data_IF_867270153421
#
_entry.id   IF_867270153421
#
_cell.length_a   1.000
_cell.length_b   1.000
_cell.length_c   1.000
_cell.angle_alpha   90.00
_cell.angle_beta   90.00
_cell.angle_gamma   90.00
#
_symmetry.space_group_name_H-M   'P 1'
#
loop_
_entity.id
_entity.type
_entity.pdbx_description
1 polymer ?
#
# COMPACT_ATOMS: atom_id res chain seq x y z
N UNK A 1 -12.06 -39.84 -4.17
CA UNK A 1 -11.26 -41.18 -4.31
C UNK A 1 -9.95 -41.11 -3.68
N UNK A 2 -10.23 -41.98 -2.91
CA UNK A 2 -8.95 -42.21 -1.83
C UNK A 2 -7.38 -42.32 -2.56
N UNK A 3 -6.57 -41.37 -2.14
CA UNK A 3 -5.16 -40.95 -2.74
C UNK A 3 -4.45 -42.32 -2.48
N UNK A 4 -3.61 -43.65 -3.30
CA UNK A 4 -2.87 -44.40 -2.81
C UNK A 4 -1.96 -44.37 -2.07
N UNK A 5 -1.65 -45.20 -0.50
CA UNK A 5 -0.76 -44.91 0.68
C UNK A 5 0.79 -44.24 -0.01
N UNK A 6 1.14 -44.76 -0.72
CA UNK A 6 2.66 -44.23 -1.58
C UNK A 6 2.25 -43.59 -2.61
N UNK A 7 1.24 -43.11 -2.88
CA UNK A 7 0.83 -41.29 -3.76
C UNK A 7 0.72 -39.75 -2.69
N UNK A 8 0.46 -40.34 -1.53
CA UNK A 8 0.13 -39.30 -0.89
C UNK A 8 1.17 -38.14 -0.18
N UNK A 9 2.26 -39.20 -0.44
CA UNK A 9 3.62 -38.14 -0.58
C UNK A 9 3.87 -36.61 -2.06
N UNK A 10 3.32 -37.22 -2.68
CA UNK A 10 3.47 -36.83 -4.33
C UNK A 10 2.51 -35.76 -4.13
N UNK A 11 0.98 -36.35 -3.77
CA UNK A 11 -0.60 -35.20 -3.78
C UNK A 11 -0.21 -34.25 -3.03
N UNK A 12 0.44 -34.82 -1.90
CA UNK A 12 0.51 -33.31 -0.59
C UNK A 12 1.48 -32.44 -1.30
N UNK A 13 2.87 -32.53 -2.39
CA UNK A 13 3.50 -31.84 -2.88
C UNK A 13 2.68 -30.86 -3.87
N UNK A 14 2.27 -31.78 -4.61
CA UNK A 14 0.88 -31.35 -5.85
C UNK A 14 0.28 -30.02 -5.43
N UNK A 15 -0.41 -30.56 -4.30
CA UNK A 15 -1.82 -29.81 -3.54
C UNK A 15 -0.87 -28.39 -2.82
N UNK A 16 0.16 -28.73 -2.19
CA UNK A 16 0.85 -27.68 -1.94
C UNK A 16 1.72 -26.41 -3.22
N UNK A 17 2.10 -27.06 -3.83
CA UNK A 17 2.56 -26.67 -5.27
C UNK A 17 1.76 -25.53 -5.73
N UNK A 18 0.19 -26.41 -6.18
CA UNK A 18 -0.67 -25.77 -6.47
C UNK A 18 -1.04 -24.00 -5.72
N UNK A 19 -1.83 -24.12 -4.22
CA UNK A 19 -2.03 -23.46 -3.47
C UNK A 19 -0.73 -22.17 -3.54
N UNK A 20 0.46 -22.75 -3.40
CA UNK A 20 1.58 -21.48 -3.42
C UNK A 20 1.44 -20.84 -4.68
N UNK A 21 1.41 -21.52 -6.11
CA UNK A 21 1.46 -20.72 -7.15
C UNK A 21 0.31 -20.00 -7.24
N UNK A 22 -0.93 -20.31 -6.90
CA UNK A 22 -1.91 -19.29 -7.04
C UNK A 22 -2.07 -18.44 -6.40
N UNK A 23 -1.70 -18.55 -4.98
CA UNK A 23 -1.38 -17.39 -4.16
C UNK A 23 -0.86 -16.48 -4.88
N UNK A 24 0.71 -16.58 -4.92
CA UNK A 24 1.88 -15.71 -5.59
C UNK A 24 1.26 -14.83 -6.91
N UNK A 25 0.26 -15.59 -7.91
CA UNK A 25 -0.39 -14.96 -8.98
C UNK A 25 -1.37 -14.15 -8.58
N UNK A 26 -1.93 -14.98 -7.48
CA UNK A 26 -3.11 -13.69 -7.22
C UNK A 26 -2.48 -12.08 -6.39
N UNK A 27 -1.43 -12.42 -5.88
CA UNK A 27 -0.74 -11.11 -4.97
C UNK A 27 0.06 -10.45 -6.25
N UNK A 28 0.26 -10.93 -7.40
CA UNK A 28 0.84 -10.22 -8.36
C UNK A 28 -0.27 -9.19 -9.05
N UNK A 29 -1.21 -10.29 -9.71
CA UNK A 29 -1.87 -9.49 -10.04
C UNK A 29 -2.53 -7.96 -8.91
N UNK A 30 -3.16 -8.32 -7.69
CA UNK A 30 -3.41 -7.46 -7.24
C UNK A 30 -2.88 -6.42 -6.80
N UNK A 31 -1.15 -6.62 -7.16
CA UNK A 31 -0.40 -5.87 -6.94
C UNK A 31 -0.12 -4.55 -8.43
N UNK A 32 -0.05 -5.40 -9.18
CA UNK A 32 -0.24 -4.57 -10.50
C UNK A 32 -1.53 -3.75 -10.97
N UNK A 33 -2.83 -4.35 -10.36
CA UNK A 33 -3.72 -3.66 -10.22
C UNK A 33 -3.65 -2.33 -9.23
N UNK A 34 -3.26 -2.76 -8.14
CA UNK A 34 -3.15 -1.65 -6.88
C UNK A 34 -1.87 -0.33 -7.56
N UNK A 35 -0.90 -0.95 -8.07
CA UNK A 35 0.07 0.41 -8.76
C UNK A 35 -0.72 1.37 -9.59
N UNK A 36 -1.40 0.34 -10.82
CA UNK A 36 -2.26 1.40 -11.63
C UNK A 36 -3.50 2.03 -10.71
N UNK A 37 -4.07 1.52 -10.19
CA UNK A 37 -4.99 2.62 -9.32
C UNK A 37 -4.15 3.63 -8.33
N UNK A 38 -3.27 3.44 -7.44
CA UNK A 38 -2.47 4.31 -7.27
C UNK A 38 -1.69 5.47 -7.67
N UNK A 39 -1.00 5.20 -9.35
CA UNK A 39 -0.95 6.50 -10.00
C UNK A 39 -1.40 7.58 -10.05
N UNK A 40 -2.88 7.62 -10.33
CA UNK A 40 -3.77 8.77 -10.42
C UNK A 40 -3.73 9.34 -9.01
N UNK A 41 -3.63 8.79 -7.95
CA UNK A 41 -4.38 9.14 -6.79
C UNK A 41 -2.78 10.35 -6.23
N UNK A 42 -1.40 9.44 -6.65
CA UNK A 42 -0.68 9.93 -6.05
C UNK A 42 -0.11 11.21 -7.20
N UNK A 43 -0.53 11.52 -8.27
CA UNK A 43 -0.31 12.39 -8.79
C UNK A 43 -1.92 13.82 -8.25
N UNK A 44 -2.68 13.22 -8.20
CA UNK A 44 -3.55 14.33 -7.61
C UNK A 44 -3.14 14.60 -6.81
N UNK A 45 -2.25 14.00 -5.56
CA UNK A 45 -2.07 14.49 -4.12
C UNK A 45 -0.97 15.72 -4.47
N UNK A 46 0.15 15.06 -5.40
CA UNK A 46 1.12 16.06 -5.82
C UNK A 46 0.79 17.29 -6.31
N UNK A 47 -0.47 17.13 -6.87
CA UNK A 47 -0.86 18.93 -8.16
C UNK A 47 -1.81 19.72 -7.04
N UNK A 48 -2.19 18.84 -6.01
CA UNK A 48 -3.26 19.89 -4.61
C UNK A 48 -2.42 20.05 -3.90
N UNK A 49 -1.47 19.71 -3.10
CA UNK A 49 -0.12 19.83 -2.48
C UNK A 49 0.42 21.09 -3.08
N UNK A 50 0.98 21.39 -4.66
CA UNK A 50 1.67 22.56 -4.95
C UNK A 50 0.93 23.43 -5.39
N UNK A 51 -0.63 23.56 -5.69
CA UNK A 51 -1.28 24.35 -5.45
C UNK A 51 -2.19 24.87 -4.20
N UNK A 52 -2.24 24.08 -3.08
CA UNK A 52 -2.17 24.63 -2.06
C UNK A 52 -0.75 25.62 -1.15
N UNK A 53 0.64 25.27 -1.81
CA UNK A 53 1.42 26.02 -1.35
C UNK A 53 1.48 26.96 -2.07
N UNK A 54 1.14 27.03 -3.12
CA UNK A 54 1.19 28.81 -3.94
C UNK A 54 0.18 29.50 -3.28
N UNK A 55 -0.74 28.94 -3.24
CA UNK A 55 -2.15 29.86 -2.71
C UNK A 55 -1.51 30.75 -0.87
N UNK A 56 -0.70 29.89 -0.64
CA UNK A 56 -0.57 30.06 1.17
C UNK A 56 0.42 30.87 0.71
N UNK A 57 1.15 30.90 -0.20
CA UNK A 57 2.45 32.04 -0.21
C UNK A 57 1.78 33.32 -0.79
N UNK A 58 0.70 33.47 -1.47
CA UNK A 58 -0.18 34.56 -2.28
C UNK A 58 -1.37 35.27 -1.58
N UNK A 59 -1.77 34.14 -0.31
CA UNK A 59 -2.60 34.77 0.24
C UNK A 59 -2.57 36.34 0.87
N UNK A 60 -3.11 36.82 0.61
CA UNK A 60 -3.11 38.81 1.39
C UNK A 60 -3.91 38.52 2.46
N UNK A 61 -5.22 38.02 2.97
CA UNK A 61 -5.95 37.95 3.80
C UNK A 61 -6.69 36.67 4.08
N UNK A 62 -7.32 36.73 5.80
CA UNK A 62 -7.51 35.35 6.08
C UNK A 62 -8.99 34.95 5.08
N UNK A 63 -10.01 35.78 4.35
CA UNK A 63 -10.44 34.83 3.90
C UNK A 63 -10.41 34.15 2.45
N UNK A 64 -8.93 34.68 1.72
CA UNK A 64 -8.80 33.71 0.78
C UNK A 64 -7.49 32.47 1.32
N UNK A 65 -6.82 33.26 2.71
CA UNK A 65 -6.08 31.38 3.19
C UNK A 65 -7.51 30.49 3.53
N UNK A 66 -8.30 30.88 3.89
CA UNK A 66 -9.66 30.00 5.00
C UNK A 66 -10.25 29.04 3.37
N UNK A 67 -10.22 29.42 2.23
CA UNK A 67 -10.80 29.14 0.73
C UNK A 67 -9.71 28.05 0.25
N UNK A 68 -8.67 28.82 0.36
CA UNK A 68 -7.48 27.94 0.10
C UNK A 68 -7.31 26.38 0.97
N UNK A 69 -7.65 26.61 2.49
CA UNK A 69 -7.27 25.84 2.97
C UNK A 69 -8.84 24.62 2.92
N UNK A 70 -9.98 24.98 2.63
CA UNK A 70 -10.84 24.52 2.88
C UNK A 70 -11.00 23.78 1.13
N UNK A 71 -10.27 24.46 0.62
CA UNK A 71 -10.60 23.59 -0.55
C UNK A 71 -9.66 22.54 -0.72
N UNK A 72 -8.47 22.69 0.07
CA UNK A 72 -7.53 21.61 0.22
C UNK A 72 -7.58 20.11 0.94
N UNK A 73 -8.68 20.91 1.66
CA UNK A 73 -9.28 19.98 2.64
C UNK A 73 -10.18 18.67 2.13
N UNK A 74 -10.99 19.41 1.55
CA UNK A 74 -12.17 18.85 0.53
C UNK A 74 -10.91 17.59 -0.48
N UNK A 75 -9.94 17.76 -1.26
CA UNK A 75 -9.44 17.27 -2.17
C UNK A 75 -8.40 16.26 -1.15
N UNK A 76 -7.69 16.19 -0.25
CA UNK A 76 -7.38 15.12 0.70
C UNK A 76 -8.64 14.43 0.88
N UNK A 77 -9.80 14.87 1.38
CA UNK A 77 -10.79 13.92 1.67
C UNK A 77 -11.60 12.89 0.04
N UNK A 78 -11.16 13.61 -0.94
CA UNK A 78 -11.36 12.65 -2.15
C UNK A 78 -10.29 11.71 -2.52
N UNK A 79 -9.23 12.31 -2.13
CA UNK A 79 -7.90 11.45 -2.40
C UNK A 79 -7.71 9.95 -1.44
N UNK A 80 -7.84 10.22 -0.22
CA UNK A 80 -8.78 9.45 0.93
C UNK A 80 -9.52 8.44 0.64
N UNK A 81 -10.62 8.71 -0.08
CA UNK A 81 -11.44 8.00 -0.40
C UNK A 81 -11.30 6.88 -1.34
N UNK A 82 -10.91 7.85 -2.46
CA UNK A 82 -9.95 6.64 -3.79
C UNK A 82 -8.91 5.96 -3.16
N UNK A 83 -7.69 6.25 -2.61
CA UNK A 83 -7.03 5.48 -1.29
C UNK A 83 -7.89 4.37 -1.09
N UNK A 84 -8.83 4.40 -0.17
CA UNK A 84 -9.53 3.55 0.53
C UNK A 84 -10.02 2.54 0.24
N UNK A 85 -10.77 2.63 -1.46
CA UNK A 85 -10.90 1.67 -2.75
C UNK A 85 -10.07 1.02 -3.29
N UNK A 86 -8.85 1.43 -2.89
CA UNK A 86 -7.97 0.09 -3.36
C UNK A 86 -7.83 -0.88 -2.52
N UNK A 87 -8.03 -1.69 -3.06
CA UNK A 87 -7.38 -3.57 -2.32
C UNK A 87 -5.78 -3.45 -2.14
N UNK A 88 -4.95 -2.90 -1.00
CA UNK A 88 -3.62 -3.51 -1.34
C UNK A 88 -3.06 -4.96 -1.79
N UNK A 89 -2.38 -5.45 -2.30
CA UNK A 89 -1.70 -6.43 -2.07
C UNK A 89 -1.42 -6.74 -0.91
N UNK A 90 -1.28 -8.21 -0.43
CA UNK A 90 -0.77 -8.38 1.25
C UNK A 90 0.46 -8.47 1.49
N UNK A 91 1.45 -7.85 0.37
CA UNK A 91 2.28 -7.23 0.56
C UNK A 91 2.47 -5.82 0.36
N UNK A 92 2.43 -4.65 1.21
CA UNK A 92 2.77 -3.46 0.73
C UNK A 92 1.22 -2.88 1.84
N UNK A 93 0.20 -3.79 1.95
CA UNK A 93 -0.64 -3.61 3.30
C UNK A 93 -0.37 -2.48 4.39
N UNK A 94 0.39 -2.77 4.81
CA UNK A 94 1.05 -2.04 6.04
C UNK A 94 1.26 -0.19 5.46
N UNK A 95 2.00 -0.19 4.44
CA UNK A 95 2.09 1.08 3.73
C UNK A 95 1.20 1.80 3.24
N UNK A 96 0.51 0.69 2.96
CA UNK A 96 -0.90 1.69 2.62
C UNK A 96 -1.95 1.97 3.33
N UNK A 97 -1.77 1.65 4.77
CA UNK A 97 -2.68 2.17 5.94
C UNK A 97 -2.02 3.20 6.13
N UNK A 98 -0.81 3.34 6.66
CA UNK A 98 -0.10 4.29 6.80
C UNK A 98 -0.33 5.49 5.59
N UNK A 99 -0.57 5.43 4.80
CA UNK A 99 -0.68 6.29 3.89
C UNK A 99 -2.18 7.22 4.13
N UNK A 100 -3.02 6.13 4.19
CA UNK A 100 -4.72 6.41 4.90
C UNK A 100 -4.46 7.53 5.70
N UNK A 101 -3.75 7.22 7.19
CA UNK A 101 -3.88 7.39 8.13
C UNK A 101 -2.74 9.20 8.52
N UNK A 102 -2.09 8.74 7.08
CA UNK A 102 -1.26 10.29 6.95
C UNK A 102 -2.31 11.35 6.41
N UNK A 103 -3.14 10.40 5.36
CA UNK A 103 -3.61 11.54 4.72
C UNK A 103 -5.38 12.04 5.60
N UNK A 104 -5.76 11.25 6.48
CA UNK A 104 -6.16 11.66 7.11
C UNK A 104 -6.18 12.50 8.73
N UNK A 105 -4.88 12.66 9.34
CA UNK A 105 -4.43 13.24 9.79
C UNK A 105 -4.18 14.72 9.28
N UNK A 106 -3.40 14.84 7.58
CA UNK A 106 -3.78 15.89 7.06
C UNK A 106 -5.25 16.32 7.00
N UNK A 107 -5.71 15.59 6.34
CA UNK A 107 -7.63 16.56 6.35
C UNK A 107 -7.57 16.86 7.77
N UNK A 108 -7.70 16.19 8.95
CA UNK A 108 -8.20 16.48 10.12
C UNK A 108 -7.25 18.09 10.78
N UNK A 109 -5.69 18.14 10.60
CA UNK A 109 -5.25 19.16 10.99
C UNK A 109 -5.43 20.27 9.88
N UNK A 110 -6.10 20.14 8.70
CA UNK A 110 -6.32 21.20 8.28
C UNK A 110 -8.18 22.18 8.56
N UNK A 111 -8.83 20.71 9.21
CA UNK A 111 -10.02 21.09 9.88
C UNK A 111 -10.08 22.01 10.57
N UNK A 112 -9.05 21.73 11.38
CA UNK A 112 -8.34 22.41 13.30
C UNK A 112 -8.07 23.70 13.10
N UNK A 113 -7.17 23.70 11.70
CA UNK A 113 -6.50 25.27 11.29
C UNK A 113 -7.74 26.22 10.97
N UNK A 114 -8.41 25.56 10.08
CA UNK A 114 -10.00 26.28 9.74
C UNK A 114 -10.36 27.11 10.45
N UNK A 115 -10.87 26.31 11.73
CA UNK A 115 -11.47 26.40 12.50
C UNK A 115 -10.49 27.16 13.99
N UNK A 116 -9.52 27.45 14.11
CA UNK A 116 -8.42 27.82 14.27
C UNK A 116 -8.16 29.51 14.10
N UNK A 117 -8.70 29.46 12.74
CA UNK A 117 -8.23 30.81 11.87
C UNK A 117 -9.36 31.70 11.83
N UNK A 118 -10.82 31.26 11.77
CA UNK A 118 -11.79 31.42 12.14
C UNK A 118 -11.90 32.21 13.46
N UNK A 119 -11.68 31.71 14.59
CA UNK A 119 -11.54 32.21 16.01
C UNK A 119 -10.39 33.14 16.30
N UNK A 120 -9.36 33.35 14.93
CA UNK A 120 -8.12 33.93 15.38
C UNK A 120 -7.05 33.55 16.61
N UNK A 121 -7.69 32.10 16.97
CA UNK A 121 -6.92 31.50 18.05
C UNK A 121 -5.69 31.36 17.23
N UNK A 122 -4.37 31.85 17.56
CA UNK A 122 -3.07 31.65 17.22
C UNK A 122 -2.47 30.75 17.52
N UNK A 123 -2.76 29.94 18.69
CA UNK A 123 -2.16 28.56 19.27
C UNK A 123 -2.22 27.83 18.65
N UNK A 124 -3.65 27.27 18.58
CA UNK A 124 -4.53 26.51 17.88
C UNK A 124 -4.08 26.44 16.71
N UNK A 125 -3.76 27.29 15.84
CA UNK A 125 -2.82 27.61 14.60
C UNK A 125 -1.97 26.77 14.42
N UNK A 126 -0.89 27.26 15.02
CA UNK A 126 0.59 26.69 15.46
C UNK A 126 0.72 25.23 16.01
N UNK A 127 -0.09 24.82 16.85
CA UNK A 127 -0.31 23.23 16.90
C UNK A 127 -0.99 22.43 15.72
N UNK A 128 -1.75 22.95 15.06
CA UNK A 128 -2.40 22.36 13.97
C UNK A 128 -1.67 22.61 12.73
N UNK A 129 -0.27 23.38 12.79
CA UNK A 129 0.68 23.66 11.72
C UNK A 129 1.37 22.35 12.05
N UNK A 130 1.99 22.17 13.17
CA UNK A 130 3.01 21.59 14.08
C UNK A 130 2.49 19.77 13.94
N UNK A 131 1.14 19.24 13.88
CA UNK A 131 0.90 18.55 13.72
C UNK A 131 1.09 18.10 11.99
N UNK A 132 0.50 18.49 11.01
CA UNK A 132 0.75 18.67 9.79
C UNK A 132 1.71 18.74 9.61
N UNK A 133 3.04 19.02 10.03
CA UNK A 133 4.24 19.28 9.32
C UNK A 133 4.80 18.10 9.52
N UNK A 134 4.48 17.59 10.89
CA UNK A 134 5.20 16.03 11.75
C UNK A 134 4.48 14.72 10.38
N UNK A 135 3.50 15.11 10.24
CA UNK A 135 3.04 13.72 9.03
C UNK A 135 3.80 14.33 7.61
N UNK A 136 4.25 15.26 7.28
CA UNK A 136 4.75 15.36 5.97
C UNK A 136 6.51 15.39 5.89
N UNK A 137 6.84 15.59 7.17
CA UNK A 137 8.30 15.07 7.39
C UNK A 137 8.16 13.31 7.54
N UNK A 138 7.10 12.77 7.96
CA UNK A 138 6.63 11.39 8.06
C UNK A 138 6.20 11.29 6.50
N UNK A 139 6.06 11.79 5.64
CA UNK A 139 5.39 11.42 4.50
C UNK A 139 6.85 11.21 3.43
N UNK A 140 8.12 12.03 3.80
CA UNK A 140 9.18 11.61 3.11
C UNK A 140 9.68 10.53 3.32
N UNK A 141 9.78 9.82 4.92
CA UNK A 141 10.07 8.80 5.48
C UNK A 141 8.96 7.71 4.66
N UNK A 142 7.57 7.92 4.30
CA UNK A 142 6.46 6.69 3.55
C UNK A 142 7.58 6.38 2.63
N UNK A 143 7.99 7.70 1.59
CA UNK A 143 8.22 6.84 0.50
C UNK A 143 9.78 6.71 0.69
N UNK A 144 10.11 6.85 1.02
CA UNK A 144 11.67 5.39 1.61
C UNK A 144 11.47 4.61 1.74
N UNK A 145 10.38 4.03 2.70
CA UNK A 145 9.71 3.23 3.73
C UNK A 145 9.14 2.37 1.97
N UNK A 146 8.26 2.98 1.69
CA UNK A 146 7.35 2.38 0.63
C UNK A 146 8.24 1.39 -0.69
N UNK A 147 9.72 2.10 -0.59
CA UNK A 147 10.76 2.24 -1.77
C UNK A 147 11.65 0.64 -0.89
N UNK A 148 11.79 0.95 0.11
CA UNK A 148 11.92 -1.00 1.28
C UNK A 148 11.48 -1.75 1.37
N UNK A 149 9.91 -1.70 1.42
CA UNK A 149 8.98 -2.28 1.40
C UNK A 149 8.84 -2.98 0.36
N UNK A 150 9.01 -2.35 -0.85
CA UNK A 150 8.73 -2.71 -2.25
C UNK A 150 10.21 -4.06 -3.09
N UNK A 151 11.44 -3.45 -2.29
CA UNK A 151 12.44 -4.49 -2.28
C UNK A 151 12.24 -5.59 -1.41
N UNK A 152 12.13 -5.99 -0.37
CA UNK A 152 11.41 -6.73 0.64
C UNK A 152 10.41 -7.28 0.16
N UNK A 153 9.44 -6.69 -0.78
CA UNK A 153 8.34 -7.74 -1.09
C UNK A 153 9.14 -8.45 -2.34
N UNK A 154 9.92 -8.03 -3.29
CA UNK A 154 10.93 -8.61 -4.24
C UNK A 154 11.41 -9.35 -3.73
N UNK A 155 12.05 -9.36 -2.76
CA UNK A 155 12.68 -10.63 -2.11
C UNK A 155 12.08 -11.64 -1.16
N UNK A 156 10.85 -11.24 -0.73
CA UNK A 156 9.78 -12.40 -0.79
C UNK A 156 9.16 -12.99 -1.59
N UNK A 157 8.97 -12.34 -2.81
CA UNK A 157 8.88 -13.39 -3.91
C UNK A 157 9.32 -14.09 -4.60
N UNK A 158 10.95 -13.30 -5.20
CA UNK A 158 11.68 -14.46 -5.15
C UNK A 158 12.33 -15.72 -4.14
N UNK A 159 11.83 -15.76 -2.85
CA UNK A 159 11.80 -16.76 -1.86
C UNK A 159 10.66 -17.35 -2.20
N UNK A 160 9.29 -17.36 -2.65
CA UNK A 160 8.60 -18.25 -3.13
C UNK A 160 8.43 -18.79 -4.41
N UNK A 161 9.31 -18.24 -5.60
CA UNK A 161 9.49 -18.64 -6.40
C UNK A 161 10.57 -19.89 -6.32
N UNK A 162 11.79 -19.44 -5.39
CA UNK A 162 12.65 -20.56 -5.12
C UNK A 162 11.94 -21.62 -4.65
N UNK A 163 10.47 -21.45 -3.10
CA UNK A 163 9.92 -22.66 -2.91
C UNK A 163 9.34 -23.33 -4.13
N UNK A 164 8.62 -22.59 -4.91
CA UNK A 164 8.16 -23.37 -5.71
C UNK A 164 8.47 -24.28 -6.96
N UNK A 165 10.59 -23.70 -7.10
CA UNK A 165 11.21 -24.47 -7.66
C UNK A 165 11.58 -25.79 -6.95
N UNK A 166 11.90 -25.51 -5.94
CA UNK A 166 12.17 -27.02 -5.02
C UNK A 166 10.92 -28.07 -4.69
N UNK A 167 10.04 -27.18 -4.43
CA UNK A 167 8.96 -28.38 -5.00
C UNK A 167 8.55 -28.71 -6.04
N UNK A 168 8.89 -28.72 -7.37
CA UNK A 168 9.17 -29.03 -8.64
C UNK A 168 9.90 -30.23 -8.77
N UNK A 169 10.81 -29.62 -8.41
CA UNK A 169 12.12 -30.64 -8.18
C UNK A 169 11.78 -32.29 -7.35
N UNK A 170 11.28 -31.60 -6.09
CA UNK A 170 10.44 -32.65 -5.07
C UNK A 170 9.23 -33.72 -5.53
N UNK A 171 8.79 -33.23 -6.45
CA UNK A 171 7.50 -34.00 -7.32
C UNK A 171 8.43 -34.58 -8.13
N UNK A 172 9.18 -34.28 -9.07
CA UNK A 172 9.92 -34.96 -10.32
C UNK A 172 10.56 -36.03 -9.38
N UNK A 173 11.15 -36.05 -8.47
CA UNK A 173 12.03 -36.81 -7.43
C UNK A 173 11.21 -38.08 -7.31
N UNK A 174 9.96 -37.52 -6.29
CA UNK A 174 8.89 -38.77 -6.12
C UNK A 174 8.27 -39.36 -7.09
N UNK A 175 7.75 -38.81 -7.61
CA UNK A 175 7.46 -39.32 -9.19
C UNK A 175 8.25 -40.43 -9.87
N UNK A 176 9.30 -40.13 -10.04
CA UNK A 176 10.45 -41.10 -10.48
C UNK A 176 10.57 -42.47 -9.31
N UNK A 177 10.43 -42.10 -8.33
CA UNK A 177 10.50 -43.35 -7.36
C UNK A 177 9.19 -44.08 -7.19
N UNK A 178 8.00 -43.58 -7.93
CA UNK A 178 6.68 -44.15 -7.74
C UNK A 178 6.78 -44.88 -9.57
N UNK A 179 7.74 -44.18 -10.58
CA UNK A 179 7.79 -45.05 -11.73
C UNK A 179 8.31 -46.47 -11.50
N UNK A 180 9.91 -45.85 -10.50
CA UNK A 180 10.80 -47.44 -10.38
C UNK A 180 10.04 -48.72 -9.47
N UNK A 181 9.02 -47.97 -9.15
CA UNK A 181 8.24 -49.10 -7.69
C UNK A 181 7.26 -49.63 -9.10
N UNK A 182 6.73 -49.30 -9.69
CA UNK A 182 6.08 -49.81 -10.67
C UNK A 182 6.27 -50.98 -11.84
N UNK A 183 7.84 -50.44 -12.26
CA UNK A 183 7.92 -51.10 -13.13
C UNK A 183 9.18 -52.10 -12.89
N UNK A 184 9.26 -52.83 -11.46
CA UNK A 184 9.80 -53.96 -11.45
C UNK A 184 8.51 -54.79 -10.43
#
# INVERSE_FOLDING_TARGET
MDVPEDALELHGSLIELYSTGSSVVNDLITAGRYQLGMTPILTQYEVASNTFNQSLQTATDSGNLLTAMSTYQKVIGSIMKQAGELTPPTIGTNSHERLIDNLQTMHDGIAEMIAAVEKGDTIAVEAASEKMSSVSAGNERLETEMLADREADLKAYNTQIMKMSALLQKIHEEEAALRERFET
#
